data_IF_617078358698
#
_entry.id   IF_617078358698
#
_cell.length_a   1.000
_cell.length_b   1.000
_cell.length_c   1.000
_cell.angle_alpha   90.00
_cell.angle_beta   90.00
_cell.angle_gamma   90.00
#
_symmetry.space_group_name_H-M   'P 1'
#
loop_
_entity.id
_entity.type
_entity.pdbx_description
1 polymer ?
#
# COMPACT_ATOMS: atom_id res chain seq x y z
N UNK A 1 29.82 8.40 -8.52
CA UNK A 1 29.32 9.40 -8.73
C UNK A 1 28.11 9.56 -7.65
N UNK A 2 28.25 10.47 -6.74
CA UNK A 2 27.09 10.81 -6.16
C UNK A 2 25.77 11.58 -6.31
N UNK A 3 24.55 10.96 -6.44
CA UNK A 3 23.33 11.45 -6.85
C UNK A 3 23.20 12.51 -5.60
N UNK A 4 23.71 13.78 -5.50
CA UNK A 4 22.76 14.51 -4.19
C UNK A 4 21.26 14.09 -4.19
N UNK A 5 20.79 13.90 -3.25
CA UNK A 5 19.58 14.59 -3.12
C UNK A 5 19.83 15.19 -1.39
N UNK A 6 18.77 16.13 -0.76
CA UNK A 6 19.52 17.41 -0.21
C UNK A 6 20.54 16.87 1.01
N UNK A 7 21.89 17.10 1.41
CA UNK A 7 22.95 17.34 1.88
C UNK A 7 22.27 18.57 3.02
N UNK A 8 21.68 18.28 4.22
CA UNK A 8 20.87 19.41 4.59
C UNK A 8 19.69 19.70 4.12
N UNK A 9 19.09 19.39 3.43
CA UNK A 9 17.90 19.93 2.73
C UNK A 9 16.31 20.02 4.62
N UNK A 10 15.55 21.05 4.25
CA UNK A 10 14.14 20.83 4.71
C UNK A 10 13.49 19.62 4.40
N UNK A 11 12.98 18.70 5.32
CA UNK A 11 12.07 17.74 4.73
C UNK A 11 11.22 18.01 4.07
N UNK A 12 10.36 16.78 2.97
CA UNK A 12 9.99 17.31 2.10
C UNK A 12 8.53 16.84 2.51
N UNK A 13 7.83 18.01 3.19
CA UNK A 13 6.09 17.42 3.67
C UNK A 13 5.00 16.97 3.04
N UNK A 14 4.18 16.52 2.89
CA UNK A 14 3.01 16.37 2.19
C UNK A 14 1.72 16.35 3.21
N UNK A 15 0.67 16.73 2.90
CA UNK A 15 -0.75 16.35 3.56
C UNK A 15 -1.73 16.54 2.46
N UNK A 16 -2.57 15.27 2.78
CA UNK A 16 -3.53 15.13 2.22
C UNK A 16 -4.63 15.17 3.10
N UNK A 17 -6.06 15.48 2.78
CA UNK A 17 -7.81 15.39 3.58
C UNK A 17 -7.90 14.67 2.94
N UNK A 18 -8.89 13.62 3.94
CA UNK A 18 -9.48 12.36 3.49
C UNK A 18 -10.95 12.78 3.02
N UNK A 19 -11.16 12.96 2.03
CA UNK A 19 -12.91 12.82 1.58
C UNK A 19 -13.33 11.47 1.69
N UNK A 20 -14.72 11.07 1.64
CA UNK A 20 -15.23 10.02 1.46
C UNK A 20 -14.64 9.16 0.33
N UNK A 21 -14.79 10.04 -0.98
CA UNK A 21 -14.25 9.64 -2.23
C UNK A 21 -12.74 9.08 -2.25
N UNK A 22 -12.03 9.84 -1.10
CA UNK A 22 -10.35 9.49 -1.02
C UNK A 22 -10.19 8.51 -0.23
N UNK A 23 -11.39 7.48 0.48
CA UNK A 23 -10.91 6.58 1.31
C UNK A 23 -11.58 5.58 -0.04
N UNK A 24 -12.34 4.94 -0.90
CA UNK A 24 -12.79 4.38 -1.31
C UNK A 24 -11.74 3.86 -2.65
N UNK A 25 -10.87 5.66 -2.80
CA UNK A 25 -9.84 5.07 -3.85
C UNK A 25 -8.37 4.54 -3.19
N UNK A 26 -8.41 4.56 -1.84
CA UNK A 26 -7.36 3.97 -1.38
C UNK A 26 -7.93 2.88 -1.06
N UNK A 27 -9.08 2.22 -0.97
CA UNK A 27 -9.73 0.69 -0.69
C UNK A 27 -8.99 0.13 -1.67
N UNK A 28 -9.71 0.50 -2.94
CA UNK A 28 -9.40 0.12 -4.22
C UNK A 28 -7.61 -0.33 -4.56
N UNK A 29 -7.25 0.90 -4.63
CA UNK A 29 -5.69 0.98 -4.76
C UNK A 29 -5.21 0.16 -3.65
N UNK A 30 -5.00 -0.14 -2.40
CA UNK A 30 -4.84 -0.96 -1.48
C UNK A 30 -4.96 -2.62 -2.18
N UNK A 31 -5.94 -2.69 -2.21
CA UNK A 31 -6.31 -4.48 -2.93
C UNK A 31 -5.77 -4.76 -4.41
N UNK A 32 -5.56 -3.92 -5.11
CA UNK A 32 -4.46 -3.71 -6.73
C UNK A 32 -2.87 -3.70 -6.34
N UNK A 33 -2.62 -3.02 -5.27
CA UNK A 33 -1.59 -3.27 -4.49
C UNK A 33 -0.96 -4.76 -4.35
N UNK A 34 -2.50 -5.29 -3.85
CA UNK A 34 -2.12 -7.09 -3.22
C UNK A 34 -2.02 -7.92 -4.07
N UNK A 35 -3.78 -7.87 -5.07
CA UNK A 35 -3.39 -8.53 -6.34
C UNK A 35 -2.31 -8.55 -7.27
N UNK A 36 -1.52 -7.54 -7.38
CA UNK A 36 -0.23 -7.64 -8.62
C UNK A 36 0.90 -8.28 -7.89
N UNK A 37 1.05 -8.85 -6.60
CA UNK A 37 2.02 -9.69 -6.45
C UNK A 37 2.57 -10.92 -7.67
N UNK A 38 3.67 -11.58 -7.71
CA UNK A 38 4.21 -12.49 -8.77
C UNK A 38 4.17 -13.57 -8.01
N UNK A 39 3.77 -13.17 -6.45
CA UNK A 39 3.12 -15.12 -5.80
C UNK A 39 1.76 -15.45 -5.98
N UNK A 40 1.31 -14.46 -6.21
CA UNK A 40 -0.32 -14.77 -6.76
C UNK A 40 -0.63 -15.19 -8.11
N UNK A 41 0.21 -14.74 -9.29
CA UNK A 41 0.52 -14.88 -10.47
C UNK A 41 1.06 -16.42 -10.42
N UNK A 42 2.37 -17.06 -9.71
CA UNK A 42 3.04 -17.63 -9.68
C UNK A 42 1.92 -18.96 -9.84
N UNK A 43 1.02 -18.68 -8.31
CA UNK A 43 -0.12 -19.24 -7.39
C UNK A 43 -1.17 -20.03 -8.76
N UNK A 44 -1.66 -19.20 -9.21
CA UNK A 44 -2.73 -19.17 -10.05
C UNK A 44 -1.86 -19.95 -11.36
N UNK A 45 -0.87 -20.11 -11.95
CA UNK A 45 -0.38 -20.42 -12.84
C UNK A 45 -0.12 -21.89 -12.71
N UNK A 46 0.29 -22.34 -11.66
CA UNK A 46 -0.07 -23.57 -10.56
C UNK A 46 -1.05 -24.12 -10.69
N UNK A 47 -1.83 -23.63 -9.75
CA UNK A 47 -3.74 -23.76 -9.89
C UNK A 47 -4.36 -24.29 -11.36
N UNK A 48 -4.05 -23.28 -12.29
CA UNK A 48 -4.42 -24.11 -13.45
C UNK A 48 -3.65 -25.33 -14.58
N UNK A 49 -2.48 -24.89 -13.96
CA UNK A 49 -1.88 -26.34 -14.80
C UNK A 49 -2.13 -27.81 -13.70
N UNK A 50 -2.12 -27.47 -12.41
CA UNK A 50 -2.93 -28.25 -11.85
C UNK A 50 -4.34 -29.24 -12.12
N UNK A 51 -5.47 -27.82 -12.34
CA UNK A 51 -6.67 -28.24 -13.09
C UNK A 51 -6.39 -28.86 -14.73
N UNK A 52 -5.37 -28.42 -14.77
CA UNK A 52 -5.63 -28.82 -16.79
C UNK A 52 -4.72 -30.44 -16.36
N UNK A 53 -3.75 -30.74 -15.49
CA UNK A 53 -3.33 -32.08 -15.35
C UNK A 53 -4.77 -33.06 -14.88
N UNK A 54 -5.61 -32.57 -14.44
CA UNK A 54 -6.81 -33.79 -14.26
C UNK A 54 -7.84 -33.73 -14.91
N UNK A 55 -7.80 -32.66 -15.93
CA UNK A 55 -8.91 -32.97 -17.08
C UNK A 55 -8.16 -33.92 -18.04
N UNK A 56 -6.56 -33.68 -18.60
CA UNK A 56 -5.81 -34.60 -19.41
C UNK A 56 -5.53 -35.76 -19.08
N UNK A 57 -5.99 -36.49 -17.99
CA UNK A 57 -4.80 -37.33 -17.42
C UNK A 57 -5.58 -38.64 -16.64
N UNK A 58 -6.47 -38.01 -15.70
CA UNK A 58 -7.47 -38.49 -15.06
C UNK A 58 -8.66 -39.05 -15.29
N UNK A 59 -9.41 -37.97 -15.74
CA UNK A 59 -10.88 -37.57 -16.64
C UNK A 59 -11.50 -36.38 -16.25
N UNK A 60 -12.47 -35.88 -16.99
CA UNK A 60 -13.35 -34.86 -16.71
C UNK A 60 -13.97 -34.55 -15.70
N UNK A 61 -14.68 -35.79 -14.75
CA UNK A 61 -15.29 -35.82 -13.62
C UNK A 61 -14.63 -35.15 -12.22
N UNK A 62 -13.27 -36.08 -12.55
CA UNK A 62 -12.02 -35.01 -11.77
C UNK A 62 -11.76 -34.25 -12.04
N UNK A 63 -11.55 -33.69 -12.95
CA UNK A 63 -11.34 -31.99 -13.13
C UNK A 63 -12.38 -31.14 -12.84
N UNK A 64 -13.46 -31.45 -13.16
CA UNK A 64 -14.57 -30.22 -12.43
C UNK A 64 -14.21 -30.70 -10.89
N UNK A 65 -14.56 -31.52 -9.69
CA UNK A 65 -14.12 -31.85 -8.51
C UNK A 65 -13.05 -30.17 -7.92
N UNK A 66 -12.00 -30.53 -9.11
CA UNK A 66 -10.98 -30.02 -8.37
C UNK A 66 -10.93 -28.15 -8.96
N UNK A 67 -11.78 -28.50 -10.18
CA UNK A 67 -11.88 -27.03 -10.53
C UNK A 67 -12.46 -26.02 -9.21
N UNK A 68 -13.87 -26.34 -8.55
CA UNK A 68 -14.60 -26.17 -7.40
C UNK A 68 -13.95 -26.19 -6.37
N UNK A 69 -12.77 -27.17 -6.18
CA UNK A 69 -12.11 -27.17 -4.44
C UNK A 69 -11.41 -26.02 -5.14
N UNK A 70 -10.85 -25.38 -6.39
CA UNK A 70 -9.51 -24.50 -6.28
C UNK A 70 -10.41 -23.04 -6.15
N UNK A 71 -11.19 -22.82 -6.79
CA UNK A 71 -12.34 -21.64 -6.97
C UNK A 71 -12.63 -21.39 -5.70
N UNK A 72 -13.30 -22.66 -4.74
CA UNK A 72 -13.40 -21.98 -3.22
C UNK A 72 -12.16 -21.73 -2.47
N UNK A 73 -11.17 -22.33 -2.72
CA UNK A 73 -9.39 -22.01 -2.24
C UNK A 73 -9.48 -20.41 -2.14
N UNK A 74 -9.63 -19.99 -3.61
CA UNK A 74 -9.28 -18.60 -4.09
C UNK A 74 -9.85 -17.93 -3.41
N UNK A 75 -11.62 -17.91 -3.39
CA UNK A 75 -12.45 -17.26 -2.92
C UNK A 75 -12.10 -16.87 -1.09
N UNK A 76 -11.68 -18.06 -0.73
CA UNK A 76 -11.67 -17.83 0.77
C UNK A 76 -9.99 -17.11 1.03
N UNK A 77 -9.25 -16.91 -0.48
CA UNK A 77 -8.40 -16.05 0.17
C UNK A 77 -8.17 -15.02 -0.16
N UNK A 78 -9.54 -14.98 -1.19
CA UNK A 78 -9.95 -13.57 -1.36
C UNK A 78 -10.30 -12.54 -0.03
N UNK A 79 -11.33 -13.15 -0.11
CA UNK A 79 -12.27 -12.81 1.38
C UNK A 79 -11.30 -12.66 2.60
N UNK A 80 -10.35 -13.10 2.81
CA UNK A 80 -9.65 -12.88 3.69
C UNK A 80 -8.47 -11.86 3.68
N UNK A 81 -8.28 -11.77 2.62
CA UNK A 81 -7.18 -10.48 2.15
C UNK A 81 -8.22 -9.42 2.07
N UNK A 82 -9.39 -9.14 1.43
CA UNK A 82 -10.45 -8.31 1.50
C UNK A 82 -10.84 -8.06 3.21
N UNK A 83 -10.81 -9.03 3.78
CA UNK A 83 -11.29 -8.85 5.59
C UNK A 83 -10.08 -7.74 6.27
N UNK A 84 -9.04 -8.32 6.01
CA UNK A 84 -7.65 -7.97 6.37
C UNK A 84 -7.15 -6.17 5.68
N UNK A 85 -7.41 -6.08 4.64
CA UNK A 85 -7.15 -5.05 4.16
C UNK A 85 -8.13 -3.67 4.67
N UNK A 86 -9.56 -4.31 4.92
CA UNK A 86 -10.78 -3.87 5.62
C UNK A 86 -10.11 -3.26 7.33
N UNK A 87 -10.00 -4.43 8.01
CA UNK A 87 -9.82 -4.30 9.21
C UNK A 87 -8.60 -3.12 9.50
N UNK A 88 -6.86 -3.41 8.45
CA UNK A 88 -6.35 -1.91 8.70
C UNK A 88 -6.83 -0.94 8.63
N UNK A 89 -7.67 -1.03 7.17
CA UNK A 89 -8.93 0.60 7.15
C UNK A 89 -9.49 0.77 8.32
N UNK A 90 -9.57 0.80 9.62
CA UNK A 90 -10.46 0.66 10.28
C UNK A 90 -11.11 2.75 9.40
N UNK A 91 -12.57 2.57 10.16
CA UNK A 91 -13.12 3.50 9.95
C UNK A 91 -12.57 5.17 10.17
N UNK A 92 -11.55 5.72 9.19
CA UNK A 92 -10.89 6.95 9.01
C UNK A 92 -12.70 8.11 9.08
N UNK A 93 -12.71 9.14 9.61
CA UNK A 93 -13.80 9.62 10.01
C UNK A 93 -13.66 10.76 8.87
N UNK A 94 -14.28 11.31 8.18
CA UNK A 94 -14.26 12.33 6.83
C UNK A 94 -13.93 13.59 7.61
N UNK A 95 -13.00 14.63 7.29
CA UNK A 95 -12.27 15.47 7.73
C UNK A 95 -10.84 14.73 8.21
N UNK A 96 -10.36 13.89 8.22
CA UNK A 96 -8.77 13.40 8.42
C UNK A 96 -8.27 14.03 7.63
N UNK A 97 -7.09 14.52 8.05
CA UNK A 97 -5.87 14.90 7.70
C UNK A 97 -5.05 13.68 7.80
N UNK A 98 -3.90 13.46 6.62
CA UNK A 98 -3.04 12.65 7.06
C UNK A 98 -1.40 13.54 6.42
N UNK A 99 -0.69 13.29 7.14
CA UNK A 99 0.73 14.11 6.62
C UNK A 99 2.00 13.22 6.82
N UNK A 100 2.30 13.56 5.81
CA UNK A 100 4.00 13.03 5.80
C UNK A 100 5.15 13.41 5.50
N UNK A 101 5.97 13.79 6.65
CA UNK A 101 7.32 14.33 6.55
C UNK A 101 8.92 13.16 5.76
N UNK A 102 9.08 13.77 4.79
CA UNK A 102 10.15 12.65 4.36
C UNK A 102 11.85 13.44 4.65
N UNK A 103 12.41 12.91 5.41
CA UNK A 103 13.81 13.55 6.00
C UNK A 103 15.10 12.87 4.98
N UNK A 104 15.95 13.03 5.51
CA UNK A 104 17.34 11.78 5.00
C UNK A 104 17.16 10.69 5.15
N UNK A 105 17.23 10.34 6.48
CA UNK A 105 16.97 8.66 6.86
C UNK A 105 15.97 7.86 7.27
N UNK A 106 14.88 8.91 7.56
CA UNK A 106 13.56 7.90 7.91
C UNK A 106 12.26 9.51 7.52
N UNK A 107 11.20 8.40 7.87
CA UNK A 107 9.85 9.71 7.20
C UNK A 107 8.44 9.10 8.05
N UNK A 108 8.28 10.56 9.06
CA UNK A 108 7.19 10.33 9.96
C UNK A 108 5.94 10.57 9.38
N UNK A 109 4.93 9.72 9.95
CA UNK A 109 3.50 9.70 9.38
C UNK A 109 2.61 10.27 10.89
N UNK A 110 1.89 11.50 10.21
CA UNK A 110 0.75 11.60 11.19
C UNK A 110 -0.50 11.50 10.35
N UNK A 111 -2.06 11.07 11.41
CA UNK A 111 -2.73 11.27 11.30
C UNK A 111 -3.83 12.12 12.15
N UNK A 112 -4.39 12.94 11.85
CA UNK A 112 -5.27 14.16 12.22
C UNK A 112 -6.63 13.81 12.39
N UNK A 113 -7.33 13.86 13.50
CA UNK A 113 -8.72 12.98 13.13
C UNK A 113 -9.19 14.96 13.79
N UNK A 114 -10.44 14.55 12.94
CA UNK A 114 -11.74 16.13 13.67
C UNK A 114 -12.24 15.29 15.09
N UNK A 115 -12.08 16.44 16.05
CA UNK A 115 -12.76 15.99 17.58
C UNK A 115 -13.39 17.07 17.50
N UNK A 116 -14.79 16.88 17.94
CA UNK A 116 -16.00 18.22 18.31
C UNK A 116 -15.18 18.92 19.63
N UNK A 117 -15.26 20.01 20.39
CA UNK A 117 -14.96 20.48 21.80
C UNK A 117 -16.39 20.64 21.83
N UNK A 118 -16.77 19.36 22.96
CA UNK A 118 -18.43 19.90 23.25
C UNK A 118 -18.62 21.46 23.90
N UNK A 119 -18.17 22.03 24.62
CA UNK A 119 -17.78 23.44 25.60
C UNK A 119 -17.62 24.45 24.90
N UNK A 120 -17.22 24.46 23.27
CA UNK A 120 -16.93 25.64 22.91
C UNK A 120 -17.59 25.24 21.04
N UNK A 121 -18.10 24.25 21.18
CA UNK A 121 -18.91 23.89 19.73
C UNK A 121 -17.78 24.15 18.43
N UNK A 122 -16.62 23.88 18.56
CA UNK A 122 -15.78 24.15 17.62
C UNK A 122 -15.16 22.50 17.31
N UNK A 123 -14.87 22.46 16.01
CA UNK A 123 -13.83 21.50 15.54
C UNK A 123 -12.70 21.17 15.37
N UNK A 124 -11.37 20.67 16.43
CA UNK A 124 -10.43 21.14 15.67
C UNK A 124 -9.76 19.17 15.13
N UNK A 125 -8.67 19.65 14.29
CA UNK A 125 -7.83 18.82 14.66
C UNK A 125 -6.43 18.19 15.60
N UNK A 126 -6.70 16.59 15.95
CA UNK A 126 -5.85 16.38 16.99
C UNK A 126 -5.00 14.93 16.65
N UNK A 127 -3.90 15.14 16.86
CA UNK A 127 -3.38 14.09 16.36
C UNK A 127 -3.61 12.37 17.41
N UNK A 128 -3.84 11.63 16.03
CA UNK A 128 -4.57 10.53 16.75
C UNK A 128 -2.91 8.94 16.54
N UNK A 129 -2.79 9.37 16.20
CA UNK A 129 -1.33 8.55 15.53
C UNK A 129 -0.08 9.32 14.74
N UNK A 130 0.81 9.08 15.54
CA UNK A 130 2.37 9.49 15.02
C UNK A 130 3.54 8.35 15.04
N UNK A 131 3.52 8.14 13.83
CA UNK A 131 4.76 7.12 13.52
C UNK A 131 6.02 7.15 13.08
N UNK A 132 7.16 7.47 13.34
CA UNK A 132 8.45 7.49 12.75
C UNK A 132 9.10 6.19 11.79
N UNK A 133 8.97 6.05 11.08
CA UNK A 133 9.70 4.94 9.95
C UNK A 133 11.19 5.36 9.72
N UNK A 134 12.09 3.93 10.05
CA UNK A 134 13.13 4.08 9.13
C UNK A 134 13.56 2.91 7.93
N UNK A 135 13.44 3.98 6.73
CA UNK A 135 13.92 3.67 5.50
C UNK A 135 14.71 2.40 5.67
N UNK A 136 15.66 1.64 6.69
CA UNK A 136 16.37 0.28 6.58
C UNK A 136 15.21 -0.21 7.12
N UNK A 137 13.90 -0.26 7.19
CA UNK A 137 13.09 -1.08 7.90
C UNK A 137 11.84 -1.49 6.55
N UNK A 138 11.97 -0.83 5.70
CA UNK A 138 11.06 -0.95 4.33
C UNK A 138 12.51 -2.01 3.56
N UNK A 139 10.94 -3.29 3.33
CA UNK A 139 11.53 -4.29 2.48
C UNK A 139 11.00 -3.83 0.97
N UNK A 140 10.34 -3.01 0.82
CA UNK A 140 9.50 -3.35 -0.43
C UNK A 140 8.61 -2.14 -0.68
N UNK A 141 8.35 -0.79 -1.62
CA UNK A 141 7.21 -0.05 -2.02
C UNK A 141 6.73 -0.59 -3.54
N UNK A 142 5.46 -0.76 -3.18
CA UNK A 142 4.54 -0.81 -4.54
C UNK A 142 3.55 0.40 -5.18
N UNK A 143 3.87 1.26 -6.14
CA UNK A 143 3.40 2.48 -6.30
C UNK A 143 1.90 2.07 -7.04
N UNK A 144 0.72 2.35 -7.40
CA UNK A 144 0.16 2.39 -8.11
C UNK A 144 -0.59 3.98 -8.14
N UNK A 145 -1.62 3.73 -9.36
CA UNK A 145 -2.68 5.51 -9.41
C UNK A 145 -3.32 5.92 -8.34
N UNK A 146 -3.56 4.93 -7.07
CA UNK A 146 -4.72 5.27 -6.19
C UNK A 146 -3.56 5.12 -4.47
N UNK A 147 -2.79 4.23 -4.67
CA UNK A 147 -2.36 3.94 -3.02
C UNK A 147 -0.79 3.75 -3.17
N UNK A 148 -0.04 4.02 -2.60
CA UNK A 148 1.25 3.74 -2.27
C UNK A 148 1.54 2.24 -0.94
N UNK A 149 1.64 1.62 -1.51
CA UNK A 149 1.46 -0.13 -0.66
C UNK A 149 2.96 -0.03 -0.38
N UNK A 150 3.62 0.19 1.63
CA UNK A 150 4.76 -0.70 2.41
C UNK A 150 4.85 -2.04 2.49
N UNK A 151 6.08 -2.40 2.54
CA UNK A 151 6.36 -3.82 3.12
C UNK A 151 7.58 -3.50 4.03
N UNK A 152 6.82 -3.45 5.24
CA UNK A 152 8.47 -3.38 6.18
C UNK A 152 8.46 -4.51 6.93
N UNK A 153 9.86 -4.97 6.85
CA UNK A 153 10.95 -5.79 7.33
C UNK A 153 10.18 -6.74 8.91
N UNK A 154 9.69 -5.92 9.66
CA UNK A 154 8.99 -6.35 11.10
C UNK A 154 8.65 -6.69 10.96
N UNK A 155 7.04 -6.78 10.24
CA UNK A 155 5.66 -6.88 9.86
C UNK A 155 5.84 -7.45 8.65
N UNK A 156 6.55 -8.75 8.24
CA UNK A 156 6.65 -9.50 6.92
C UNK A 156 4.60 -9.74 6.63
N UNK A 157 3.90 -9.79 6.00
CA UNK A 157 3.04 -9.59 5.37
C UNK A 157 1.77 -9.02 5.76
N UNK A 158 2.31 -7.60 6.49
CA UNK A 158 1.68 -6.38 6.59
C UNK A 158 1.75 -5.45 6.21
N UNK A 159 1.03 -5.49 4.73
CA UNK A 159 1.27 -4.71 3.85
C UNK A 159 0.69 -2.85 4.67
N UNK A 160 1.20 -1.86 4.62
CA UNK A 160 0.61 -0.68 4.84
C UNK A 160 0.13 0.24 3.66
N UNK A 161 -0.98 0.63 3.80
CA UNK A 161 -1.40 1.11 2.39
C UNK A 161 -1.38 2.85 2.59
N UNK A 162 -1.07 3.60 1.94
CA UNK A 162 -1.28 5.42 2.30
C UNK A 162 -1.52 5.83 1.03
N UNK A 163 -2.27 7.25 0.85
CA UNK A 163 -3.18 7.50 -0.50
C UNK A 163 -1.92 7.76 -1.33
N UNK A 164 -1.87 7.96 -2.91
CA UNK A 164 -1.06 8.09 -3.37
C UNK A 164 -0.25 9.45 -3.57
N UNK A 165 -1.37 10.48 -3.26
CA UNK A 165 -1.18 11.84 -2.84
C UNK A 165 -0.01 12.08 -2.00
N UNK A 166 0.45 10.82 -1.03
CA UNK A 166 1.06 11.58 0.55
C UNK A 166 2.29 11.08 0.17
N UNK A 167 2.77 10.51 -0.93
CA UNK A 167 3.79 10.10 -1.85
C UNK A 167 4.47 10.60 -2.96
N UNK A 168 4.93 12.06 -3.11
CA UNK A 168 5.03 12.50 -4.45
C UNK A 168 6.17 12.15 -5.14
N UNK A 169 6.79 12.29 -6.19
CA UNK A 169 7.62 11.50 -6.80
C UNK A 169 9.25 11.68 -6.56
N UNK A 170 9.52 13.08 -5.75
CA UNK A 170 10.35 13.31 -5.34
C UNK A 170 10.29 12.44 -4.31
N UNK A 171 9.87 11.89 -2.88
CA UNK A 171 9.40 11.81 -2.06
C UNK A 171 9.75 10.21 -2.23
N UNK A 172 9.29 9.69 -3.70
CA UNK A 172 9.34 7.86 -3.82
C UNK A 172 10.79 8.13 -4.52
N UNK A 173 11.55 9.16 -4.66
CA UNK A 173 12.94 9.06 -5.54
C UNK A 173 13.71 8.75 -4.29
N UNK A 174 13.40 10.01 -3.29
CA UNK A 174 14.33 9.55 -2.13
C UNK A 174 14.30 7.82 -1.43
N UNK A 175 12.82 7.54 -1.34
CA UNK A 175 12.90 6.26 -1.01
C UNK A 175 13.45 4.72 -1.26
N UNK A 176 13.52 5.09 -2.77
CA UNK A 176 14.03 4.56 -3.78
C UNK A 176 15.53 4.47 -3.80
N UNK A 177 16.35 5.26 -2.89
CA UNK A 177 17.88 5.20 -2.31
C UNK A 177 17.91 3.86 -1.42
N UNK A 178 17.43 3.50 -0.90
CA UNK A 178 17.23 2.79 0.23
C UNK A 178 16.28 1.35 0.12
N UNK A 179 15.36 1.46 -0.61
CA UNK A 179 14.19 0.57 -1.26
C UNK A 179 14.15 0.43 -2.48
N UNK A 180 13.50 -1.20 -3.54
CA UNK A 180 13.12 -0.91 -4.10
C UNK A 180 11.71 -0.31 -3.98
N UNK A 181 11.50 0.45 -5.44
CA UNK A 181 10.52 0.92 -5.40
C UNK A 181 9.66 0.33 -6.53
N UNK A 182 8.15 0.01 -6.97
CA UNK A 182 7.92 -0.72 -8.51
C UNK A 182 6.62 -0.59 -8.55
N UNK A 183 6.30 -0.84 -9.73
CA UNK A 183 4.83 -0.03 -9.83
C UNK A 183 4.60 1.11 -11.15
N UNK A 184 3.79 1.66 -10.99
CA UNK A 184 3.76 2.75 -12.10
C UNK A 184 4.42 4.16 -11.96
N UNK A 185 5.63 4.14 -11.27
CA UNK A 185 6.45 4.78 -10.93
C UNK A 185 7.49 4.90 -11.97
N UNK A 186 8.14 6.08 -12.09
CA UNK A 186 9.53 6.63 -12.89
C UNK A 186 10.13 7.51 -11.82
N UNK A 187 11.48 7.58 -11.73
CA UNK A 187 12.31 8.05 -11.41
C UNK A 187 12.17 10.04 -12.30
N UNK A 188 11.95 10.98 -11.07
CA UNK A 188 12.33 12.15 -11.82
C UNK A 188 13.40 12.22 -13.04
N UNK A 189 13.21 12.85 -14.00
CA UNK A 189 14.15 13.07 -14.88
C UNK A 189 15.40 13.61 -13.81
N UNK A 190 16.68 12.86 -14.38
CA UNK A 190 18.00 13.86 -13.74
C UNK A 190 18.05 15.23 -14.13
N UNK A 191 18.44 16.49 -13.58
CA UNK A 191 18.86 17.73 -14.20
C UNK A 191 19.91 17.78 -15.18
N UNK A 192 19.52 17.70 -16.26
CA UNK A 192 20.91 17.72 -17.44
C UNK A 192 20.91 18.96 -17.10
N UNK A 193 22.31 19.38 -16.58
CA UNK A 193 23.19 20.50 -16.63
C UNK A 193 23.23 21.39 -17.89
#
# INVERSE_FOLDING_TARGET
>A
MTDQGPPGGLPIRTEVFFTEDGRARLAKGALQTIGRSRGVWILLALALLYVAFFFFFVGISAGVVILVVVAAAAALITSRIRARTRQSMRPIPAGTVQRAEFGASDFTFWALRPTPNALLGQSFLTTRLMVLRDYADIKNVVVNDHAVGILFSDRPGTREAFPRELFPDQALALISRYTKVSGKWSPPPTPTN
#
